data_IF_064389510325
#
_entry.id   IF_064389510325
#
_cell.length_a   1.000
_cell.length_b   1.000
_cell.length_c   1.000
_cell.angle_alpha   90.00
_cell.angle_beta   90.00
_cell.angle_gamma   90.00
#
_symmetry.space_group_name_H-M   'P 1'
#
loop_
_entity.id
_entity.type
_entity.pdbx_description
1 polymer ?
#
# COMPACT_ATOMS: atom_id res chain seq x y z
N UNK A 1 -15.42 24.23 13.44
CA UNK A 1 -15.43 23.82 11.69
C UNK A 1 -15.20 25.15 10.38
N UNK A 2 -14.64 25.00 9.82
CA UNK A 2 -14.32 26.58 9.47
C UNK A 2 -14.78 26.63 8.19
N UNK A 3 -16.11 26.99 8.30
CA UNK A 3 -17.18 27.62 7.19
C UNK A 3 -16.52 28.49 6.39
N UNK A 4 -15.71 29.38 6.73
CA UNK A 4 -14.99 30.82 5.33
C UNK A 4 -14.49 29.57 4.50
N UNK A 5 -13.45 27.93 5.22
CA UNK A 5 -12.71 27.23 4.22
C UNK A 5 -13.27 26.62 2.81
N UNK A 6 -14.52 26.40 3.66
CA UNK A 6 -15.44 25.22 3.03
C UNK A 6 -15.60 26.41 1.80
N UNK A 7 -16.58 27.20 2.07
CA UNK A 7 -17.16 28.17 1.01
C UNK A 7 -15.96 28.62 -0.19
N UNK A 8 -14.72 28.92 0.37
CA UNK A 8 -13.33 30.02 -0.44
C UNK A 8 -13.54 28.85 -0.82
N UNK A 9 -12.59 27.33 -0.80
CA UNK A 9 -12.33 26.33 -1.47
C UNK A 9 -12.90 25.48 -2.03
N UNK A 10 -13.94 24.94 -1.68
CA UNK A 10 -14.60 23.78 -1.95
C UNK A 10 -16.16 24.34 -2.59
N UNK A 11 -16.48 25.56 -2.78
CA UNK A 11 -17.59 25.54 -2.92
C UNK A 11 -18.69 25.89 -2.31
N UNK A 12 -18.95 25.54 -0.91
CA UNK A 12 -19.93 25.41 -0.07
C UNK A 12 -20.01 23.57 0.29
N UNK A 13 -19.27 22.74 -0.81
CA UNK A 13 -19.55 21.27 -0.89
C UNK A 13 -18.61 20.68 0.48
N UNK A 14 -18.88 21.04 2.15
CA UNK A 14 -18.68 20.41 2.96
C UNK A 14 -18.65 18.52 3.00
N UNK A 15 -18.97 17.94 1.86
CA UNK A 15 -18.79 16.27 1.92
C UNK A 15 -17.29 16.49 1.68
N UNK A 16 -17.05 16.97 0.54
CA UNK A 16 -16.05 17.26 -0.46
C UNK A 16 -14.58 17.64 0.41
N UNK A 17 -15.17 18.29 1.42
CA UNK A 17 -14.21 18.85 2.61
C UNK A 17 -13.58 18.26 2.97
N UNK A 18 -14.65 17.50 3.79
CA UNK A 18 -14.39 16.15 4.95
C UNK A 18 -13.78 14.97 3.98
N UNK A 19 -13.74 14.88 2.74
CA UNK A 19 -13.02 13.74 1.89
C UNK A 19 -11.42 14.29 2.23
N UNK A 20 -11.42 15.74 1.58
CA UNK A 20 -10.27 16.25 1.46
C UNK A 20 -8.99 16.40 3.11
N UNK A 21 -10.16 16.37 4.07
CA UNK A 21 -9.34 16.73 5.75
C UNK A 21 -9.23 14.74 5.60
N UNK A 22 -9.79 14.02 5.49
CA UNK A 22 -10.00 12.48 5.71
C UNK A 22 -8.57 12.04 5.24
N UNK A 23 -8.23 12.53 3.38
CA UNK A 23 -7.20 12.83 2.76
C UNK A 23 -5.89 12.92 3.35
N UNK A 24 -5.80 14.13 3.66
CA UNK A 24 -4.81 14.72 4.02
C UNK A 24 -4.23 14.65 5.54
N UNK A 25 -5.24 14.09 6.15
CA UNK A 25 -5.19 13.12 7.56
C UNK A 25 -4.23 11.61 7.43
N UNK A 26 -4.60 11.01 6.57
CA UNK A 26 -4.18 9.76 5.87
C UNK A 26 -2.87 9.84 5.68
N UNK A 27 -2.19 11.03 5.09
CA UNK A 27 -0.80 11.17 4.86
C UNK A 27 -0.25 12.07 5.57
N UNK A 28 -0.85 12.07 7.10
CA UNK A 28 -0.04 13.07 8.11
C UNK A 28 1.18 11.84 8.21
N UNK A 29 2.38 12.82 8.42
CA UNK A 29 3.73 12.35 9.25
C UNK A 29 3.72 13.21 9.99
N UNK A 30 4.52 12.05 11.41
CA UNK A 30 4.90 12.52 12.45
C UNK A 30 5.98 13.17 12.22
N UNK A 31 6.38 14.70 12.92
CA UNK A 31 7.51 14.98 12.60
C UNK A 31 8.96 14.52 13.59
N UNK A 32 8.70 13.27 14.71
CA UNK A 32 9.36 12.61 15.13
C UNK A 32 10.16 11.63 13.87
N UNK A 33 8.96 10.87 12.90
CA UNK A 33 9.33 10.02 12.08
C UNK A 33 10.66 10.80 11.23
N UNK A 34 10.07 12.27 10.92
CA UNK A 34 11.11 12.74 10.48
C UNK A 34 12.52 13.01 10.21
N UNK A 35 12.47 13.17 11.89
CA UNK A 35 13.86 13.61 12.56
C UNK A 35 14.70 12.54 12.57
N UNK A 36 13.67 10.94 13.13
CA UNK A 36 14.64 10.20 12.96
C UNK A 36 14.98 9.79 11.78
N UNK A 37 14.31 9.70 10.48
CA UNK A 37 14.36 9.30 9.03
C UNK A 37 15.88 10.43 8.74
N UNK A 38 15.51 11.07 8.94
CA UNK A 38 17.20 12.64 8.64
C UNK A 38 18.11 12.04 9.63
N UNK A 39 17.83 11.14 10.93
CA UNK A 39 19.46 11.07 11.75
C UNK A 39 20.20 9.70 11.56
N UNK A 40 19.59 8.89 11.58
CA UNK A 40 19.46 7.68 11.89
C UNK A 40 20.06 6.86 10.13
N UNK A 41 21.29 6.50 10.00
CA UNK A 41 22.15 6.08 9.59
C UNK A 41 21.67 6.68 7.70
N UNK A 42 21.68 7.88 7.65
CA UNK A 42 21.28 8.45 6.44
C UNK A 42 22.08 8.22 4.95
N UNK A 43 22.79 7.65 5.13
CA UNK A 43 23.72 6.99 3.66
C UNK A 43 23.15 5.78 3.24
N UNK A 44 21.88 4.96 4.12
CA UNK A 44 21.44 3.79 3.44
C UNK A 44 20.21 4.10 3.07
N UNK A 45 19.75 5.05 3.08
CA UNK A 45 18.29 5.44 2.72
C UNK A 45 17.90 5.15 1.47
N UNK A 46 18.60 5.26 0.21
CA UNK A 46 18.14 4.75 -1.02
C UNK A 46 18.29 2.91 -0.80
N UNK A 47 19.25 2.49 -0.08
CA UNK A 47 19.23 1.48 -0.04
C UNK A 47 18.14 0.87 0.63
N UNK A 48 17.05 1.48 2.04
CA UNK A 48 16.39 0.99 2.44
C UNK A 48 15.26 0.87 1.76
N UNK A 49 14.89 1.61 0.78
CA UNK A 49 13.93 2.00 0.39
C UNK A 49 13.65 0.91 -1.00
N UNK A 50 15.03 0.88 -2.09
CA UNK A 50 15.02 -0.11 -2.53
C UNK A 50 14.50 -1.37 -2.00
N UNK A 51 15.09 -2.06 -1.07
CA UNK A 51 15.21 -3.16 -0.26
C UNK A 51 13.51 -3.17 -0.34
N UNK A 52 12.55 -2.07 0.54
CA UNK A 52 11.15 -2.63 1.01
C UNK A 52 10.70 -2.15 -0.51
N UNK A 53 10.83 -1.90 -1.61
CA UNK A 53 10.25 -1.83 -2.95
C UNK A 53 11.10 -3.12 -3.47
N UNK A 54 11.84 -4.09 -3.31
CA UNK A 54 11.98 -4.90 -4.24
C UNK A 54 11.21 -6.03 -3.15
N UNK A 55 11.18 -6.08 -1.84
CA UNK A 55 10.46 -7.07 -1.20
C UNK A 55 8.87 -7.39 -1.14
N UNK A 56 8.58 -5.93 -1.72
CA UNK A 56 6.68 -5.75 -2.09
C UNK A 56 6.26 -5.90 -3.18
N UNK A 57 7.51 -5.42 -4.13
CA UNK A 57 7.29 -5.00 -5.51
C UNK A 57 6.36 -3.94 -6.07
N UNK A 58 6.18 -2.91 -4.72
CA UNK A 58 6.27 -1.61 -5.07
C UNK A 58 6.72 -0.84 -3.29
N UNK A 59 7.26 0.79 -3.77
CA UNK A 59 7.10 1.31 -2.55
C UNK A 59 5.75 2.16 -2.05
N UNK A 60 5.55 1.77 -0.61
CA UNK A 60 4.00 2.39 -0.15
C UNK A 60 4.90 4.06 0.42
N UNK A 61 3.73 4.88 0.52
CA UNK A 61 3.46 6.39 1.08
C UNK A 61 4.23 6.48 2.36
N UNK A 62 4.90 7.12 2.11
CA UNK A 62 6.04 7.87 2.84
C UNK A 62 6.01 8.25 4.64
N UNK A 63 4.38 8.07 4.48
CA UNK A 63 3.61 8.50 5.62
C UNK A 63 3.92 7.08 6.52
N UNK A 64 3.28 6.49 5.65
CA UNK A 64 3.60 4.21 5.97
C UNK A 64 5.29 3.70 5.99
N UNK A 65 5.85 4.29 4.96
CA UNK A 65 7.39 3.53 5.12
C UNK A 65 8.60 4.72 6.50
N UNK A 66 8.27 5.91 6.94
CA UNK A 66 9.08 6.54 7.13
C UNK A 66 9.42 6.16 8.76
N UNK A 67 8.03 5.77 9.58
CA UNK A 67 7.98 5.15 10.80
C UNK A 67 9.53 3.91 10.97
N UNK A 68 8.84 3.60 9.61
CA UNK A 68 9.74 2.09 9.97
C UNK A 68 11.09 1.85 9.51
N UNK A 69 11.19 2.50 8.57
CA UNK A 69 12.57 3.18 7.41
C UNK A 69 13.84 3.04 8.75
N UNK A 70 14.22 3.57 9.67
CA UNK A 70 15.68 3.46 10.23
C UNK A 70 15.69 2.30 10.94
N UNK A 71 14.84 1.47 11.07
CA UNK A 71 14.81 -0.26 11.40
C UNK A 71 15.58 -1.22 10.10
N UNK A 72 14.88 -0.73 9.05
CA UNK A 72 15.43 -1.44 7.55
C UNK A 72 16.74 -0.81 7.55
N UNK A 73 17.13 0.48 7.67
CA UNK A 73 18.83 0.84 7.87
C UNK A 73 19.54 -0.07 8.52
N UNK A 74 18.74 0.06 10.05
CA UNK A 74 19.76 -0.70 11.36
C UNK A 74 19.79 -1.91 10.38
N UNK A 75 18.92 -2.75 9.67
CA UNK A 75 19.27 -4.12 10.07
C UNK A 75 20.32 -4.25 8.67
N UNK A 76 20.26 -3.69 7.61
CA UNK A 76 20.91 -3.41 6.43
C UNK A 76 22.38 -3.02 6.80
N UNK A 77 22.96 -2.31 7.99
CA UNK A 77 24.30 -2.14 8.53
C UNK A 77 24.64 -3.35 9.51
N UNK A 78 24.04 -3.96 10.42
CA UNK A 78 24.34 -5.12 11.02
C UNK A 78 24.73 -6.23 10.01
N UNK A 79 23.66 -6.17 9.08
CA UNK A 79 24.27 -7.10 7.66
C UNK A 79 26.00 -7.16 7.57
N UNK A 80 25.49 -6.17 7.13
CA UNK A 80 27.07 -5.37 6.11
C UNK A 80 28.12 -5.62 7.05
N UNK A 81 28.23 -5.30 8.85
CA UNK A 81 29.05 -5.32 9.87
C UNK A 81 29.13 -6.51 10.18
N UNK A 82 28.70 -7.55 9.80
CA UNK A 82 28.94 -9.37 10.23
C UNK A 82 27.85 -9.55 11.16
N UNK A 83 27.60 -8.68 12.04
CA UNK A 83 26.50 -9.06 13.37
C UNK A 83 25.14 -10.02 12.81
N UNK A 84 24.96 -9.85 11.89
CA UNK A 84 23.96 -10.81 11.90
C UNK A 84 24.38 -11.64 10.46
N UNK A 85 23.79 -13.04 10.38
CA UNK A 85 24.05 -14.32 9.53
C UNK A 85 22.91 -13.85 8.06
N UNK A 86 22.87 -13.99 7.51
CA UNK A 86 22.23 -13.80 5.83
C UNK A 86 20.60 -14.47 6.09
N UNK A 87 20.36 -15.51 6.97
CA UNK A 87 19.22 -15.95 7.44
C UNK A 87 18.80 -15.06 8.80
N UNK A 88 19.84 -14.74 9.80
CA UNK A 88 18.64 -14.25 10.73
C UNK A 88 18.68 -12.65 10.02
N UNK A 89 19.12 -11.79 8.94
CA UNK A 89 18.87 -10.55 8.14
C UNK A 89 17.62 -10.77 7.55
N UNK A 90 17.89 -11.89 6.76
CA UNK A 90 16.36 -12.24 5.61
C UNK A 90 15.11 -12.51 7.18
N UNK A 91 15.13 -12.73 7.96
CA UNK A 91 14.07 -13.25 8.15
C UNK A 91 12.95 -11.68 9.50
N UNK A 92 14.16 -11.30 9.68
CA UNK A 92 14.33 -10.01 10.37
C UNK A 92 13.16 -8.90 9.58
N UNK A 93 14.40 -9.15 8.23
CA UNK A 93 14.16 -8.40 7.33
C UNK A 93 12.31 -8.38 6.79
N UNK A 94 12.20 -9.63 6.56
CA UNK A 94 10.95 -9.77 6.09
C UNK A 94 9.81 -9.60 7.50
N UNK A 95 10.06 -9.79 8.44
CA UNK A 95 9.19 -9.28 9.24
C UNK A 95 9.07 -7.91 9.56
N UNK A 96 10.01 -6.91 9.49
CA UNK A 96 9.90 -5.26 9.36
C UNK A 96 9.36 -5.08 7.69
N UNK A 97 9.26 -5.35 6.67
CA UNK A 97 8.62 -5.51 5.72
C UNK A 97 7.17 -5.87 5.83
N UNK A 98 6.85 -7.10 6.27
CA UNK A 98 5.38 -6.96 7.11
C UNK A 98 5.01 -6.01 7.77
N UNK A 99 5.32 -5.58 8.71
CA UNK A 99 5.11 -4.26 9.42
C UNK A 99 4.46 -3.28 8.49
N UNK A 100 5.71 -2.64 7.09
CA UNK A 100 5.06 -2.01 6.42
C UNK A 100 3.78 -1.60 5.53
N UNK A 101 3.89 -3.39 5.05
CA UNK A 101 2.48 -3.40 4.13
C UNK A 101 1.44 -3.48 5.04
N UNK A 102 1.61 -4.41 6.03
CA UNK A 102 0.03 -4.45 6.69
C UNK A 102 -0.45 -2.86 7.31
N UNK A 103 1.02 -1.54 7.46
CA UNK A 103 0.37 -0.34 7.53
C UNK A 103 -0.26 -0.15 6.76
N UNK A 104 0.21 -0.40 5.44
CA UNK A 104 -0.47 0.53 4.35
C UNK A 104 -1.78 -0.06 3.94
N UNK A 105 -2.22 -1.44 4.26
CA UNK A 105 -3.23 -2.46 4.42
C UNK A 105 -3.82 -1.73 5.10
N UNK A 106 -4.13 -0.92 6.36
CA UNK A 106 -5.09 -0.86 7.51
C UNK A 106 -5.98 -0.54 7.03
N UNK A 107 -6.49 0.30 6.08
CA UNK A 107 -7.93 0.87 5.81
C UNK A 107 -8.67 -0.13 4.74
N UNK A 108 -8.07 -1.03 4.96
CA UNK A 108 -8.67 -2.49 4.02
C UNK A 108 -8.63 -3.58 4.86
N UNK A 109 -8.93 -3.28 6.16
CA UNK A 109 -9.31 -4.41 7.79
C UNK A 109 -11.01 -4.15 7.36
N UNK A 110 -11.68 -3.36 7.00
CA UNK A 110 -13.22 -3.23 7.38
C UNK A 110 -13.41 -4.69 6.84
N UNK A 111 -13.87 -5.88 7.39
CA UNK A 111 -14.90 -6.77 6.89
C UNK A 111 -15.53 -7.06 6.19
N UNK A 112 -16.48 -5.82 6.26
CA UNK A 112 -17.90 -6.00 5.35
C UNK A 112 -17.78 -4.04 4.31
N UNK A 113 -17.79 -4.15 3.36
CA UNK A 113 -17.85 -2.78 3.14
C UNK A 113 -18.86 -2.25 3.06
N UNK A 114 -19.37 -0.76 2.86
CA UNK A 114 -20.79 -0.59 3.05
C UNK A 114 -21.52 -0.35 1.96
N UNK A 115 -23.13 -0.49 2.31
CA UNK A 115 -23.52 -0.66 0.84
C UNK A 115 -23.49 1.17 -0.03
N UNK A 116 -23.18 1.91 1.03
CA UNK A 116 -22.43 2.86 -0.53
C UNK A 116 -21.24 2.47 -1.15
N UNK A 117 -20.38 1.95 -0.51
CA UNK A 117 -18.65 1.65 -1.08
C UNK A 117 -19.33 0.54 -2.77
N UNK A 118 -20.21 -0.30 -2.34
CA UNK A 118 -21.09 -0.66 -3.42
C UNK A 118 -21.78 -0.49 -4.83
N UNK A 119 -22.30 0.63 -3.95
CA UNK A 119 -23.31 1.72 -4.93
C UNK A 119 -21.98 2.51 -5.71
N UNK A 120 -21.01 2.94 -4.80
CA UNK A 120 -19.90 4.01 -5.59
C UNK A 120 -19.11 3.12 -7.01
N UNK A 121 -19.06 1.53 -6.11
CA UNK A 121 -18.38 1.00 -7.61
C UNK A 121 -19.10 0.50 -8.77
N UNK A 122 -20.63 0.68 -8.74
CA UNK A 122 -21.68 0.12 -9.59
C UNK A 122 -21.70 1.84 -10.41
N UNK A 123 -20.94 2.81 -10.04
CA UNK A 123 -21.67 4.19 -10.42
C UNK A 123 -20.50 4.90 -10.89
N UNK A 124 -19.40 4.34 -10.46
CA UNK A 124 -18.20 5.68 -10.51
C UNK A 124 -17.10 4.85 -11.87
N UNK A 125 -16.46 4.96 -12.70
CA UNK A 125 -15.75 4.78 -13.59
C UNK A 125 -15.92 3.70 -14.43
N UNK A 126 -17.33 3.70 -14.62
CA UNK A 126 -18.08 2.68 -15.27
C UNK A 126 -17.18 2.00 -16.61
N UNK A 127 -16.52 2.90 -17.68
CA UNK A 127 -16.09 2.43 -18.48
C UNK A 127 -14.58 1.99 -18.90
N UNK A 128 -14.14 1.83 -17.15
CA UNK A 128 -12.57 1.01 -16.92
C UNK A 128 -13.12 -0.22 -16.43
N UNK A 129 -14.30 -0.56 -15.60
CA UNK A 129 -14.49 -1.90 -15.16
C UNK A 129 -14.01 -3.02 -15.43
N UNK A 130 -14.31 -3.16 -16.64
CA UNK A 130 -13.87 -4.90 -17.34
C UNK A 130 -12.14 -4.38 -17.85
N UNK A 131 -11.81 -3.48 -18.02
CA UNK A 131 -10.18 -3.42 -18.06
C UNK A 131 -9.66 -3.33 -16.39
N UNK A 132 -10.11 -3.27 -15.50
CA UNK A 132 -9.62 -3.49 -14.32
C UNK A 132 -9.80 -5.20 -13.92
N UNK A 133 -11.09 -5.49 -14.09
CA UNK A 133 -10.87 -7.18 -13.80
C UNK A 133 -10.25 -8.12 -14.39
N UNK A 134 -10.09 -7.55 -16.31
CA UNK A 134 -8.89 -8.27 -17.13
C UNK A 134 -7.97 -8.12 -16.19
N UNK A 135 -7.35 -7.06 -16.68
CA UNK A 135 -5.72 -6.89 -15.58
C UNK A 135 -5.55 -7.85 -14.34
N UNK A 136 -6.29 -7.53 -13.04
CA UNK A 136 -6.44 -8.34 -12.26
C UNK A 136 -6.56 -9.80 -12.37
N UNK A 137 -7.18 -10.18 -13.10
CA UNK A 137 -7.72 -11.36 -13.57
C UNK A 137 -6.25 -12.68 -14.19
N UNK A 138 -5.69 -11.61 -15.18
CA UNK A 138 -4.84 -11.56 -16.18
C UNK A 138 -3.22 -12.23 -14.94
N UNK A 139 -3.56 -10.83 -14.34
CA UNK A 139 -2.28 -11.50 -12.95
C UNK A 139 -2.61 -12.75 -11.71
N UNK A 140 -3.64 -12.46 -11.59
CA UNK A 140 -3.90 -13.42 -10.18
C UNK A 140 -4.07 -14.83 -10.72
N UNK A 141 -4.66 -15.04 -11.92
CA UNK A 141 -4.96 -16.35 -12.95
C UNK A 141 -6.54 -16.77 -12.37
N UNK A 142 -7.12 -15.88 -11.77
CA UNK A 142 -8.23 -16.10 -11.69
C UNK A 142 -9.66 -15.01 -11.21
N UNK A 143 -10.62 -15.15 -11.31
CA UNK A 143 -11.11 -13.83 -10.58
C UNK A 143 -11.64 -13.74 -9.40
N UNK A 144 -11.26 -13.04 -8.80
CA UNK A 144 -11.36 -13.23 -7.22
C UNK A 144 -12.98 -12.21 -7.19
N UNK A 145 -13.21 -12.93 -5.80
CA UNK A 145 -14.84 -12.15 -5.20
C UNK A 145 -14.50 -10.62 -5.19
N UNK A 146 -15.81 -9.93 -5.71
CA UNK A 146 -15.92 -9.16 -5.54
C UNK A 146 -15.60 -8.46 -3.46
N UNK A 147 -15.90 -8.93 -2.85
CA UNK A 147 -15.77 -8.64 -1.62
C UNK A 147 -14.39 -8.20 -1.07
N UNK A 148 -13.57 -9.18 -2.06
CA UNK A 148 -12.02 -9.40 -1.62
C UNK A 148 -11.05 -8.53 -2.53
N UNK A 149 -11.96 -7.73 -4.13
CA UNK A 149 -11.32 -6.91 -5.02
C UNK A 149 -11.56 -5.29 -4.97
N UNK A 150 -12.94 -5.46 -4.06
CA UNK A 150 -13.70 -3.59 -4.39
C UNK A 150 -12.63 -2.97 -4.29
N UNK A 151 -11.86 -2.51 -3.59
CA UNK A 151 -11.31 -1.43 -2.87
C UNK A 151 -9.91 -1.56 -4.05
N UNK A 152 -9.37 -2.95 -4.56
CA UNK A 152 -8.41 -3.05 -5.79
C UNK A 152 -8.92 -2.44 -7.00
N UNK A 153 -9.76 -3.21 -7.17
CA UNK A 153 -10.80 -2.56 -8.45
C UNK A 153 -10.87 -1.53 -8.79
N UNK A 154 -11.48 -0.62 -7.61
CA UNK A 154 -11.74 0.81 -7.72
C UNK A 154 -10.36 1.77 -7.64
N UNK A 155 -9.47 1.53 -7.09
CA UNK A 155 -8.30 2.05 -7.33
C UNK A 155 -7.83 1.78 -8.90
N UNK A 156 -7.45 0.86 -8.97
CA UNK A 156 -6.93 0.52 -10.37
C UNK A 156 -7.90 1.20 -11.48
N UNK A 157 -9.25 1.33 -11.39
CA UNK A 157 -10.35 2.17 -12.23
C UNK A 157 -9.90 3.75 -12.83
N UNK A 158 -9.51 4.11 -11.07
CA UNK A 158 -9.14 5.76 -10.76
C UNK A 158 -7.94 6.06 -11.89
N UNK A 159 -7.25 4.99 -11.72
CA UNK A 159 -6.08 5.10 -12.30
C UNK A 159 -6.02 5.07 -14.09
N UNK A 160 -6.72 3.94 -14.20
CA UNK A 160 -7.32 4.34 -15.76
C UNK A 160 -7.88 5.53 -16.13
N UNK A 161 -8.93 5.70 -15.22
CA UNK A 161 -9.24 7.25 -15.62
C UNK A 161 -8.26 8.36 -16.05
N UNK A 162 -6.89 8.15 -15.72
CA UNK A 162 -5.89 9.44 -15.60
C UNK A 162 -5.34 9.60 -17.19
N UNK A 163 -5.99 10.43 -17.36
CA UNK A 163 -5.14 10.81 -18.73
C UNK A 163 -4.07 10.48 -19.24
N UNK A 164 -3.16 10.99 -18.39
CA UNK A 164 -1.47 11.28 -18.55
C UNK A 164 -0.93 9.89 -18.51
N UNK A 165 -1.36 8.65 -17.86
CA UNK A 165 -1.13 7.55 -17.38
C UNK A 165 -1.36 5.87 -18.18
N UNK A 166 -0.67 5.51 -18.66
CA UNK A 166 -1.28 3.84 -19.29
C UNK A 166 -0.32 2.76 -18.98
N UNK A 167 -0.76 2.13 -18.04
CA UNK A 167 -0.10 0.80 -17.42
C UNK A 167 -0.12 -0.07 -19.14
N UNK A 168 1.45 -0.63 -18.79
CA UNK A 168 1.49 -1.68 -19.62
C UNK A 168 1.06 -3.15 -19.39
N UNK A 169 1.86 -3.84 -20.58
CA UNK A 169 1.30 -4.90 -20.66
C UNK A 169 2.06 -6.50 -19.52
N UNK A 170 3.39 -5.67 -19.40
CA UNK A 170 3.89 -6.57 -17.89
C UNK A 170 3.67 -5.80 -16.07
N UNK A 171 3.81 -6.67 -15.69
CA UNK A 171 3.26 -5.99 -14.20
C UNK A 171 4.23 -4.97 -13.71
N UNK A 172 3.46 -4.15 -13.07
CA UNK A 172 4.20 -3.33 -12.11
C UNK A 172 4.03 -2.84 -11.00
N UNK A 173 4.29 -1.95 -10.27
CA UNK A 173 4.32 -1.28 -8.82
C UNK A 173 2.82 -1.31 -8.12
N UNK A 174 2.12 -0.89 -9.45
CA UNK A 174 0.63 -0.40 -9.20
C UNK A 174 -0.19 -1.66 -9.11
N UNK A 175 0.11 -3.05 -10.30
CA UNK A 175 -0.19 -4.20 -10.31
C UNK A 175 0.33 -4.88 -8.80
N UNK A 176 1.61 -4.95 -8.13
CA UNK A 176 2.00 -5.82 -6.60
C UNK A 176 1.26 -4.72 -5.92
N UNK A 177 0.92 -3.85 -5.66
CA UNK A 177 -0.01 -3.06 -4.77
C UNK A 177 -1.62 -3.92 -4.57
N UNK A 178 -2.01 -3.83 -5.77
CA UNK A 178 -3.18 -4.40 -6.43
C UNK A 178 -3.39 -5.89 -6.16
N UNK A 179 -2.56 -6.33 -6.49
CA UNK A 179 -3.02 -8.28 -5.69
C UNK A 179 -2.70 -8.18 -4.31
N UNK A 180 -1.44 -7.53 -3.61
CA UNK A 180 -0.79 -7.58 -2.47
C UNK A 180 -2.07 -7.30 -1.61
N UNK A 181 -3.14 -5.83 -2.10
CA UNK A 181 -4.48 -5.82 -1.32
C UNK A 181 -5.55 -6.88 -1.46
N UNK A 182 -5.54 -7.72 -2.71
CA UNK A 182 -6.60 -8.97 -2.98
C UNK A 182 -5.87 -10.04 -1.80
N UNK A 183 -5.00 -10.44 -1.72
CA UNK A 183 -4.92 -11.62 -1.12
C UNK A 183 -4.86 -11.35 -0.13
N UNK A 184 -3.93 -9.98 0.57
CA UNK A 184 -4.19 -9.58 1.65
C UNK A 184 -5.53 -9.84 2.70
N UNK A 185 -6.62 -9.19 1.70
CA UNK A 185 -7.73 -9.23 1.84
C UNK A 185 -8.77 -10.76 1.92
N UNK A 186 -8.14 -11.57 1.23
CA UNK A 186 -8.67 -13.28 0.63
C UNK A 186 -8.37 -13.76 1.96
N UNK A 187 -7.02 -13.67 2.82
CA UNK A 187 -6.62 -13.82 3.68
C UNK A 187 -7.44 -13.71 5.02
N UNK A 188 -7.78 -11.98 5.08
CA UNK A 188 -8.41 -11.38 6.23
C UNK A 188 -9.41 -11.84 6.32
N UNK A 189 -10.48 -11.95 5.14
CA UNK A 189 -11.59 -12.57 5.66
C UNK A 189 -12.01 -14.26 6.04
N UNK A 190 -11.04 -14.73 5.25
CA UNK A 190 -11.29 -16.56 5.07
C UNK A 190 -10.37 -16.50 6.72
N UNK A 191 -9.49 -16.07 7.09
CA UNK A 191 -8.65 -16.81 8.40
C UNK A 191 -8.86 -16.32 9.69
N UNK A 192 -8.78 -14.43 8.93
CA UNK A 192 -8.72 -13.32 10.41
C UNK A 192 -7.50 -12.94 10.24
N UNK A 193 -7.19 -11.62 11.07
CA UNK A 193 -6.42 -10.48 10.57
C UNK A 193 -4.98 -11.24 11.24
N UNK A 194 -5.07 -11.78 11.98
CA UNK A 194 -3.46 -12.77 11.82
C UNK A 194 -2.79 -13.31 11.21
N UNK A 195 -3.55 -14.28 9.99
CA UNK A 195 -3.03 -14.67 8.94
C UNK A 195 -3.08 -13.75 8.14
N UNK A 196 -3.67 -13.01 7.71
CA UNK A 196 -3.62 -11.84 6.65
C UNK A 196 -2.32 -11.40 7.29
N UNK A 197 -1.91 -10.72 8.71
CA UNK A 197 -0.47 -9.98 8.99
C UNK A 197 0.80 -10.99 8.59
N UNK A 198 0.30 -12.24 8.92
CA UNK A 198 1.46 -13.16 9.04
C UNK A 198 1.97 -13.82 7.35
N UNK A 199 0.89 -13.40 6.33
CA UNK A 199 0.67 -14.02 5.10
C UNK A 199 2.02 -13.58 4.15
N UNK A 200 2.50 -14.17 3.14
CA UNK A 200 3.70 -13.88 2.25
C UNK A 200 3.78 -12.50 1.60
N UNK A 201 4.89 -11.87 1.41
CA UNK A 201 5.48 -11.00 0.53
C UNK A 201 4.85 -11.24 -0.87
N UNK A 202 4.35 -10.43 -1.55
CA UNK A 202 4.26 -10.94 -3.10
C UNK A 202 5.44 -10.32 -3.78
N UNK A 203 6.58 -9.23 -4.16
CA UNK A 203 7.95 -9.16 -4.50
C UNK A 203 9.02 -9.84 -4.45
N UNK A 204 8.87 -11.03 -3.53
CA UNK A 204 10.40 -11.43 -2.70
C UNK A 204 11.37 -12.04 -3.86
N UNK A 205 12.19 -11.17 -4.46
CA UNK A 205 13.66 -11.45 -4.07
C UNK A 205 15.17 -10.90 -3.14
N UNK A 206 14.84 -11.74 -2.63
CA UNK A 206 16.11 -11.66 -1.23
C UNK A 206 17.20 -12.84 -1.84
N UNK A 207 17.37 -13.14 -3.13
CA UNK A 207 18.38 -13.67 -3.42
C UNK A 207 19.72 -13.04 -2.98
N UNK A 208 20.41 -13.18 -2.39
CA UNK A 208 21.95 -13.01 -2.09
C UNK A 208 22.70 -13.30 -3.26
N UNK A 209 22.45 -12.78 -4.73
CA UNK A 209 23.96 -13.19 -5.05
C UNK A 209 25.28 -12.73 -4.77
#
# INVERSE_FOLDING_TARGET
MNQKLIDELYNGDAARYAESLDECNREAIEWKALERAATVLPHLDAQAQNTIEKCLGYLPSQHITLPHEPFIRALINSYQLGQLSAEQYSLEMEGHIKLIRNADMEHNLMKDYTPSAYKNYSETFIPYGQQARDRIKGFLGYEPKLEHSLAAEMWLRKIFAMDNFRLPDNMTAIDFKVLTLIRYREILLEFGKQFADASPLLGTHLYFD
#
